data_IF_841084207234
#
_entry.id   IF_841084207234
#
_cell.length_a   1.000
_cell.length_b   1.000
_cell.length_c   1.000
_cell.angle_alpha   90.00
_cell.angle_beta   90.00
_cell.angle_gamma   90.00
#
_symmetry.space_group_name_H-M   'P 1'
#
loop_
_entity.id
_entity.type
_entity.pdbx_description
1 polymer ?
#
# COMPACT_ATOMS: atom_id res chain seq x y z
N UNK A 1 -22.72 -33.45 -88.12
CA UNK A 1 -22.90 -33.79 -86.86
C UNK A 1 -21.86 -33.95 -86.02
N UNK A 2 -21.89 -32.48 -85.34
CA UNK A 2 -20.74 -32.30 -84.59
C UNK A 2 -20.71 -32.44 -83.45
N UNK A 3 -19.99 -33.20 -82.54
CA UNK A 3 -19.66 -33.35 -81.02
C UNK A 3 -18.31 -32.76 -80.77
N UNK A 4 -18.92 -31.66 -79.81
CA UNK A 4 -18.30 -30.51 -79.08
C UNK A 4 -18.09 -31.09 -77.07
N UNK A 5 -16.99 -31.29 -77.08
CA UNK A 5 -17.02 -32.17 -75.25
C UNK A 5 -16.48 -30.77 -74.59
N UNK A 6 -17.22 -30.08 -73.76
CA UNK A 6 -16.79 -29.71 -72.49
C UNK A 6 -16.50 -30.13 -71.28
N UNK A 7 -14.99 -29.66 -71.13
CA UNK A 7 -14.80 -30.20 -69.80
C UNK A 7 -15.13 -29.18 -68.78
N UNK A 8 -15.63 -29.76 -67.80
CA UNK A 8 -15.59 -28.53 -66.76
C UNK A 8 -14.60 -28.58 -65.46
N UNK A 9 -14.01 -27.93 -65.21
CA UNK A 9 -12.68 -27.32 -64.25
C UNK A 9 -13.45 -26.99 -63.07
N UNK A 10 -13.54 -27.99 -62.11
CA UNK A 10 -13.84 -27.76 -60.66
C UNK A 10 -13.04 -27.33 -59.69
N UNK A 11 -12.87 -26.33 -59.39
CA UNK A 11 -11.75 -25.91 -58.33
C UNK A 11 -11.94 -26.37 -57.37
N UNK A 12 -10.97 -26.93 -56.53
CA UNK A 12 -11.20 -27.24 -54.73
C UNK A 12 -10.90 -26.27 -53.91
N UNK A 13 -11.61 -25.32 -53.40
CA UNK A 13 -10.79 -24.54 -52.39
C UNK A 13 -10.53 -25.55 -51.19
N UNK A 14 -9.33 -25.40 -50.97
CA UNK A 14 -9.16 -26.21 -49.36
C UNK A 14 -8.98 -25.39 -48.36
N UNK A 15 -10.29 -24.64 -47.65
CA UNK A 15 -10.64 -24.16 -46.40
C UNK A 15 -9.34 -24.73 -45.21
N UNK A 16 -8.36 -24.03 -45.05
CA UNK A 16 -7.78 -24.22 -43.65
C UNK A 16 -8.14 -24.07 -42.73
N UNK A 17 -8.67 -24.64 -41.94
CA UNK A 17 -9.19 -24.10 -40.28
C UNK A 17 -7.89 -24.17 -39.27
N UNK A 18 -7.43 -22.80 -39.37
CA UNK A 18 -6.63 -22.44 -38.49
C UNK A 18 -7.44 -22.19 -36.67
N UNK A 19 -6.74 -23.53 -36.56
CA UNK A 19 -7.07 -23.51 -34.57
C UNK A 19 -6.41 -22.73 -33.85
N UNK A 20 -7.04 -20.66 -34.27
CA UNK A 20 -6.71 -20.36 -32.83
C UNK A 20 -6.70 -21.35 -31.44
N UNK A 21 -5.58 -21.27 -30.66
CA UNK A 21 -5.56 -21.45 -29.48
C UNK A 21 -5.90 -20.34 -28.74
N UNK A 22 -7.00 -20.15 -28.66
CA UNK A 22 -7.39 -18.93 -27.33
C UNK A 22 -7.30 -18.65 -26.16
N UNK A 23 -6.60 -17.63 -25.49
CA UNK A 23 -6.62 -16.88 -24.12
C UNK A 23 -7.51 -18.05 -22.87
N UNK A 24 -7.81 -18.88 -22.77
CA UNK A 24 -8.85 -19.49 -21.45
C UNK A 24 -7.43 -19.59 -20.65
N UNK A 25 -6.25 -19.78 -20.38
CA UNK A 25 -5.63 -20.25 -19.51
C UNK A 25 -4.57 -18.92 -18.55
N UNK A 26 -4.52 -17.97 -19.78
CA UNK A 26 -4.23 -16.55 -18.97
C UNK A 26 -5.34 -15.80 -18.55
N UNK A 27 -6.48 -15.78 -18.62
CA UNK A 27 -7.68 -15.39 -18.11
C UNK A 27 -7.90 -15.91 -16.39
N UNK A 28 -8.50 -17.38 -16.62
CA UNK A 28 -8.17 -18.16 -15.31
C UNK A 28 -7.17 -17.80 -13.86
N UNK A 29 -5.83 -17.67 -14.45
CA UNK A 29 -4.80 -17.22 -13.98
C UNK A 29 -4.90 -15.85 -12.99
N UNK A 30 -4.89 -15.11 -13.89
CA UNK A 30 -5.44 -13.72 -13.17
C UNK A 30 -6.02 -13.58 -12.91
N UNK A 31 -7.84 -14.47 -12.90
CA UNK A 31 -8.44 -14.18 -12.01
C UNK A 31 -8.28 -14.92 -10.26
N UNK A 32 -7.60 -16.20 -10.36
CA UNK A 32 -7.00 -16.08 -8.93
C UNK A 32 -6.21 -14.92 -8.38
N UNK A 33 -5.56 -14.65 -8.87
CA UNK A 33 -4.20 -13.23 -8.72
C UNK A 33 -5.08 -12.51 -8.09
N UNK A 34 -6.23 -12.07 -8.68
CA UNK A 34 -6.72 -11.16 -8.58
C UNK A 34 -8.81 -11.24 -7.16
N UNK A 35 -7.75 -12.35 -6.58
CA UNK A 35 -8.92 -12.93 -5.20
C UNK A 35 -9.02 -11.99 -4.49
N UNK A 36 -9.93 -10.92 -4.26
CA UNK A 36 -9.95 -10.00 -2.79
C UNK A 36 -10.37 -10.90 -1.62
N UNK A 37 -10.31 -10.66 -0.89
CA UNK A 37 -10.68 -11.24 1.04
C UNK A 37 -12.32 -10.81 0.56
N UNK A 38 -13.05 -12.02 0.86
CA UNK A 38 -14.73 -11.73 1.08
C UNK A 38 -15.63 -11.06 1.65
N UNK A 39 -14.39 -10.56 3.30
CA UNK A 39 -15.08 -9.84 3.98
C UNK A 39 -14.87 -8.43 3.97
N UNK A 40 -14.19 -8.12 2.82
CA UNK A 40 -13.27 -6.45 2.42
C UNK A 40 -14.11 -5.97 1.56
N UNK A 41 -14.37 -5.08 1.55
CA UNK A 41 -15.17 -3.90 0.44
C UNK A 41 -14.61 -4.35 -0.76
N UNK A 42 -15.29 -4.08 -2.16
CA UNK A 42 -14.31 -3.61 -3.42
C UNK A 42 -13.12 -2.73 -3.40
N UNK A 43 -12.03 -3.04 -3.66
CA UNK A 43 -11.48 -2.28 -3.80
C UNK A 43 -11.49 -0.75 -4.62
N UNK A 44 -10.78 0.21 -4.22
CA UNK A 44 -10.38 1.50 -5.37
C UNK A 44 -10.04 1.27 -6.26
N UNK A 45 -8.92 0.40 -6.34
CA UNK A 45 -7.81 0.18 -7.36
C UNK A 45 -8.22 -1.64 -7.86
N UNK A 46 -8.92 -1.26 -9.17
CA UNK A 46 -9.08 -2.39 -9.92
C UNK A 46 -7.65 -2.70 -10.68
N UNK A 47 -7.68 -3.73 -11.66
CA UNK A 47 -7.05 -4.01 -12.41
C UNK A 47 -7.78 -4.10 -14.19
N UNK A 48 -8.11 -2.84 -14.30
CA UNK A 48 -8.42 -2.87 -15.64
C UNK A 48 -7.87 -2.02 -16.25
N UNK A 49 -6.76 -1.47 -15.89
CA UNK A 49 -5.83 -0.63 -16.60
C UNK A 49 -4.77 -1.10 -16.88
N UNK A 50 -4.20 -1.94 -15.52
CA UNK A 50 -2.59 -2.53 -15.73
C UNK A 50 -2.87 -4.33 -14.92
N UNK A 51 -3.37 -5.06 -15.71
CA UNK A 51 -4.08 -6.26 -15.41
C UNK A 51 -2.68 -7.50 -15.29
N UNK A 52 -3.13 -7.72 -13.49
CA UNK A 52 -2.86 -8.59 -13.38
C UNK A 52 -1.78 -9.79 -13.72
N UNK A 53 -0.99 -10.02 -13.65
CA UNK A 53 -0.11 -11.22 -14.01
C UNK A 53 1.34 -11.73 -13.16
N UNK A 54 1.27 -13.02 -13.17
CA UNK A 54 2.75 -13.81 -12.35
C UNK A 54 3.69 -12.96 -12.59
N UNK A 55 4.00 -13.13 -13.73
CA UNK A 55 5.29 -12.57 -14.38
C UNK A 55 5.20 -10.93 -14.12
N UNK A 56 4.65 -10.06 -14.34
CA UNK A 56 4.28 -8.76 -13.73
C UNK A 56 4.76 -8.54 -11.99
N UNK A 57 3.72 -9.80 -11.35
CA UNK A 57 4.25 -9.40 -9.99
C UNK A 57 5.59 -9.96 -9.95
N UNK A 58 6.39 -10.72 -10.75
CA UNK A 58 7.53 -11.10 -10.13
C UNK A 58 8.69 -9.72 -10.34
N UNK A 59 8.73 -9.32 -11.33
CA UNK A 59 9.27 -8.18 -12.25
C UNK A 59 9.42 -6.85 -11.16
N UNK A 60 7.68 -6.42 -10.63
CA UNK A 60 7.28 -6.13 -9.78
C UNK A 60 8.22 -6.06 -8.64
N UNK A 61 8.30 -7.23 -7.83
CA UNK A 61 8.67 -7.48 -6.84
C UNK A 61 10.12 -7.05 -7.17
N UNK A 62 11.25 -7.67 -7.92
CA UNK A 62 12.39 -7.72 -7.83
C UNK A 62 12.44 -6.13 -8.00
N UNK A 63 12.14 -5.34 -9.21
CA UNK A 63 11.95 -3.97 -9.23
C UNK A 63 12.29 -3.10 -7.91
N UNK A 64 11.28 -3.69 -6.64
CA UNK A 64 10.82 -3.00 -5.47
C UNK A 64 12.75 -3.63 -4.52
N UNK A 65 13.06 -4.25 -4.55
CA UNK A 65 13.98 -5.15 -3.73
C UNK A 65 15.54 -4.85 -4.24
N UNK A 66 15.34 -4.28 -6.13
CA UNK A 66 16.87 -4.09 -6.65
C UNK A 66 16.96 -2.22 -6.72
N UNK A 67 18.42 -2.07 -6.32
CA UNK A 67 18.51 -0.94 -5.62
C UNK A 67 18.97 -0.08 -6.86
N UNK A 68 18.92 -0.72 -8.56
CA UNK A 68 19.06 0.05 -9.83
C UNK A 68 18.21 0.86 -10.00
N UNK A 69 17.08 1.23 -9.47
CA UNK A 69 16.08 2.35 -8.98
C UNK A 69 16.24 3.27 -8.38
N UNK A 70 17.65 3.79 -7.32
CA UNK A 70 18.69 4.66 -7.05
C UNK A 70 19.46 5.26 -7.93
N UNK A 71 20.06 6.00 -7.64
CA UNK A 71 20.69 7.32 -8.79
C UNK A 71 21.97 6.64 -9.08
N UNK A 72 22.47 5.81 -7.51
CA UNK A 72 23.92 5.19 -7.16
C UNK A 72 23.75 3.86 -6.93
N UNK A 73 22.42 3.12 -7.28
CA UNK A 73 22.91 1.74 -6.92
C UNK A 73 22.71 1.02 -5.42
N UNK A 74 22.19 2.36 -4.29
CA UNK A 74 22.54 1.90 -3.26
C UNK A 74 21.50 1.75 -2.14
N UNK A 75 20.07 2.18 -2.78
CA UNK A 75 18.69 2.04 -2.27
C UNK A 75 17.74 1.70 -3.05
N UNK A 76 16.68 0.23 -2.42
CA UNK A 76 16.23 -0.21 -2.60
C UNK A 76 14.20 0.26 -1.98
N UNK A 77 13.62 -0.32 -2.49
CA UNK A 77 11.82 0.48 -1.81
C UNK A 77 12.26 -0.89 -0.47
N UNK A 78 12.37 -1.81 -0.78
CA UNK A 78 13.25 -2.97 0.07
C UNK A 78 14.02 -2.47 1.49
N UNK A 79 15.00 -1.73 1.25
CA UNK A 79 16.08 -0.70 2.31
C UNK A 79 14.97 -0.15 3.45
N UNK A 80 13.75 0.06 2.74
CA UNK A 80 12.97 0.99 4.11
C UNK A 80 11.43 0.26 4.64
N UNK A 81 11.27 -0.41 3.28
CA UNK A 81 10.14 -1.48 3.40
C UNK A 81 10.33 -2.25 3.72
N UNK A 82 10.13 -3.23 5.30
CA UNK A 82 10.76 -4.48 5.19
C UNK A 82 9.67 -5.24 5.86
N UNK A 83 9.45 -6.99 4.53
CA UNK A 83 8.29 -7.42 4.37
C UNK A 83 7.83 -8.21 5.83
N UNK A 84 9.13 -8.04 6.65
CA UNK A 84 8.74 -8.86 8.03
C UNK A 84 7.75 -7.95 9.55
N UNK A 85 7.66 -6.77 9.10
CA UNK A 85 7.57 -5.50 9.48
C UNK A 85 6.38 -4.66 9.12
N UNK A 86 5.69 -5.43 8.33
CA UNK A 86 4.47 -5.48 7.53
C UNK A 86 4.87 -4.36 6.71
N UNK A 87 5.76 -4.14 5.95
CA UNK A 87 6.55 -3.28 4.96
C UNK A 87 6.85 -1.61 5.34
N UNK A 88 6.96 -1.65 7.11
CA UNK A 88 7.51 -0.26 7.27
C UNK A 88 8.99 -0.59 7.63
N UNK A 89 9.40 0.62 8.05
CA UNK A 89 10.98 0.79 8.29
C UNK A 89 11.01 0.71 10.45
N UNK A 90 11.00 -0.38 11.20
CA UNK A 90 10.93 -0.45 12.75
C UNK A 90 11.94 0.34 12.88
N UNK A 91 11.50 1.02 14.16
CA UNK A 91 12.54 1.51 15.28
C UNK A 91 13.35 2.36 14.76
N UNK A 92 13.05 2.85 13.68
CA UNK A 92 13.64 4.32 12.46
C UNK A 92 12.70 5.19 12.69
N UNK A 93 12.85 6.40 13.74
CA UNK A 93 11.74 7.70 13.78
C UNK A 93 12.18 8.28 12.25
N UNK A 94 13.40 8.48 11.38
CA UNK A 94 12.95 8.90 10.11
C UNK A 94 13.83 7.66 9.09
N UNK A 95 13.71 7.65 8.23
CA UNK A 95 14.20 6.53 7.69
C UNK A 95 16.15 6.93 6.79
N UNK A 96 16.82 6.24 6.62
CA UNK A 96 18.04 6.66 5.67
C UNK A 96 18.08 6.11 4.31
N UNK A 97 17.32 7.22 3.45
CA UNK A 97 17.96 7.23 1.93
C UNK A 97 19.10 7.43 1.25
N UNK A 98 19.78 7.49 0.32
CA UNK A 98 20.26 7.72 -1.06
C UNK A 98 21.31 8.46 0.20
N UNK A 99 22.59 8.49 -0.02
CA UNK A 99 23.97 9.19 1.10
C UNK A 99 23.02 8.98 2.84
N UNK A 100 22.88 8.60 2.82
CA UNK A 100 22.51 8.27 4.34
C UNK A 100 21.66 9.56 5.12
N UNK A 101 20.67 10.14 3.91
CA UNK A 101 19.79 11.60 4.24
C UNK A 101 18.96 11.01 4.59
N UNK A 102 18.02 11.63 6.47
CA UNK A 102 16.90 11.13 5.97
C UNK A 102 15.62 11.60 5.56
N UNK A 103 14.72 11.15 5.51
CA UNK A 103 13.65 11.40 5.21
C UNK A 103 12.67 12.76 6.14
N UNK A 104 12.11 12.93 5.86
CA UNK A 104 10.92 13.68 6.05
C UNK A 104 10.12 13.33 7.33
N UNK A 105 9.53 12.29 6.79
CA UNK A 105 8.55 11.68 7.43
C UNK A 105 9.04 10.23 7.97
N UNK A 106 8.16 9.38 9.06
CA UNK A 106 8.35 8.59 8.87
C UNK A 106 7.05 7.51 7.89
N UNK A 107 8.40 6.01 7.42
CA UNK A 107 7.89 5.16 6.37
C UNK A 107 6.97 4.50 6.96
N UNK A 108 5.80 4.60 6.20
CA UNK A 108 4.30 3.83 6.95
C UNK A 108 4.39 2.50 6.20
N UNK A 109 3.90 1.33 6.65
CA UNK A 109 3.68 0.12 6.49
C UNK A 109 2.54 0.47 5.08
N UNK A 110 3.29 -0.92 4.14
CA UNK A 110 2.68 -1.09 3.20
C UNK A 110 2.19 -2.26 3.19
N UNK A 111 0.40 -2.07 3.15
CA UNK A 111 -0.23 -3.36 3.10
C UNK A 111 -1.85 -2.57 2.85
N UNK A 112 -2.70 -3.51 2.13
CA UNK A 112 -4.41 -3.22 1.92
C UNK A 112 -3.91 -1.78 0.80
N UNK A 113 -3.13 -1.40 -0.08
CA UNK A 113 -3.51 0.15 -0.65
C UNK A 113 -4.03 0.19 -1.66
N UNK A 114 -4.65 -0.99 -2.00
CA UNK A 114 -5.57 -0.81 -3.33
C UNK A 114 -6.64 -0.41 -2.87
N UNK A 115 -7.07 -0.31 -1.32
CA UNK A 115 -8.42 0.16 -0.77
C UNK A 115 -8.48 1.45 -0.68
N UNK A 116 -7.41 2.37 -0.74
CA UNK A 116 -6.92 3.70 -0.66
C UNK A 116 -7.25 4.46 -1.65
N UNK A 117 -8.04 5.77 -1.69
CA UNK A 117 -7.99 6.42 -2.64
C UNK A 117 -6.90 7.66 -2.43
N UNK A 118 -5.86 8.08 -1.46
CA UNK A 118 -5.02 8.86 -1.44
C UNK A 118 -3.99 8.27 -0.68
N UNK A 119 -2.55 8.69 -0.82
CA UNK A 119 -1.36 7.81 -0.54
C UNK A 119 -0.57 8.94 0.23
N UNK A 120 0.29 8.47 0.43
CA UNK A 120 1.09 9.57 1.54
C UNK A 120 0.26 10.13 3.02
N UNK A 121 1.24 10.57 3.68
CA UNK A 121 0.69 11.42 5.06
C UNK A 121 -0.21 13.23 4.90
N UNK A 122 0.17 13.05 3.92
CA UNK A 122 -0.73 14.73 3.05
C UNK A 122 -1.89 14.21 2.19
N UNK A 123 -1.70 13.07 0.77
CA UNK A 123 -2.43 12.98 0.54
C UNK A 123 -2.07 13.19 -1.14
N UNK A 124 -1.21 13.95 -1.32
CA UNK A 124 -0.64 14.31 -2.61
C UNK A 124 -0.97 13.40 -4.08
N UNK A 125 -0.73 12.34 -3.43
CA UNK A 125 -0.80 11.20 -4.82
C UNK A 125 -2.67 10.37 -4.51
N UNK A 126 -3.28 10.40 -5.65
CA UNK A 126 -4.30 9.60 -6.00
C UNK A 126 -4.30 8.81 -6.92
N UNK A 127 -3.44 8.18 -7.34
CA UNK A 127 -3.16 6.95 -8.37
C UNK A 127 -2.10 6.23 -7.60
N UNK A 128 -2.98 5.21 -7.82
CA UNK A 128 -2.04 4.14 -7.14
C UNK A 128 -0.79 3.59 -7.90
N UNK A 129 -0.57 3.30 -8.98
CA UNK A 129 0.60 3.31 -9.96
C UNK A 129 1.47 4.57 -9.64
N UNK A 130 1.30 5.69 -9.25
CA UNK A 130 1.89 7.00 -9.08
C UNK A 130 3.01 6.91 -7.63
N UNK A 131 2.41 5.69 -6.69
CA UNK A 131 3.11 6.00 -5.14
C UNK A 131 4.58 5.64 -5.31
N UNK A 132 5.13 4.79 -5.97
CA UNK A 132 6.68 4.68 -6.55
C UNK A 132 7.56 6.03 -6.90
N UNK A 133 6.79 6.72 -7.25
CA UNK A 133 7.10 8.23 -8.18
C UNK A 133 7.85 8.78 -7.41
N UNK A 134 7.30 9.08 -6.58
CA UNK A 134 7.56 10.34 -5.19
C UNK A 134 8.69 9.54 -4.67
N UNK A 135 9.21 8.58 -4.20
CA UNK A 135 10.42 8.40 -3.37
C UNK A 135 11.64 7.84 -4.47
N UNK A 136 11.07 7.42 -5.51
CA UNK A 136 11.98 7.42 -7.02
C UNK A 136 13.08 8.08 -7.07
N UNK A 137 11.62 9.88 -7.34
CA UNK A 137 12.51 10.98 -7.62
C UNK A 137 12.72 12.11 -6.33
N UNK A 138 12.70 11.53 -5.27
CA UNK A 138 12.91 12.27 -4.09
C UNK A 138 14.53 12.12 -3.50
N UNK A 139 15.17 13.76 -3.70
CA UNK A 139 16.78 14.02 -3.73
C UNK A 139 17.19 12.76 -2.09
N UNK A 140 16.55 12.90 -1.01
CA UNK A 140 16.74 12.52 -0.23
C UNK A 140 16.61 10.69 -0.03
N UNK A 141 15.69 9.97 -0.60
CA UNK A 141 15.41 8.71 -0.38
C UNK A 141 16.01 7.92 -1.66
N UNK A 142 15.82 7.90 -3.16
CA UNK A 142 16.06 7.28 -3.73
C UNK A 142 16.75 8.23 -5.58
N UNK A 143 16.78 9.53 -5.11
CA UNK A 143 17.39 10.50 -5.99
C UNK A 143 17.59 9.92 -7.69
N UNK A 144 16.42 9.08 -8.21
CA UNK A 144 16.59 8.64 -9.26
C UNK A 144 15.97 9.78 -10.49
N UNK A 145 16.83 9.55 -11.65
CA UNK A 145 16.30 10.35 -12.48
C UNK A 145 15.66 9.13 -13.57
N UNK A 146 14.51 9.55 -13.78
CA UNK A 146 13.70 8.56 -14.85
C UNK A 146 14.28 8.37 -16.02
N UNK A 147 14.90 8.80 -17.18
CA UNK A 147 15.68 9.04 -18.22
C UNK A 147 16.82 7.72 -18.27
N UNK A 148 17.49 8.38 -16.65
CA UNK A 148 18.56 7.64 -16.53
C UNK A 148 18.11 5.81 -16.28
N UNK A 149 17.47 6.17 -15.46
CA UNK A 149 16.59 4.62 -14.82
C UNK A 149 16.34 3.59 -16.32
N UNK A 150 15.22 4.43 -17.02
CA UNK A 150 14.77 3.23 -18.25
C UNK A 150 16.23 3.11 -18.83
N UNK A 151 17.07 4.10 -19.28
CA UNK A 151 18.35 3.69 -19.81
C UNK A 151 18.92 2.49 -18.73
N UNK A 152 19.19 2.61 -17.79
CA UNK A 152 19.57 1.13 -17.00
C UNK A 152 18.99 0.14 -17.27
N UNK A 153 17.59 0.24 -16.96
CA UNK A 153 16.66 -0.83 -17.07
C UNK A 153 16.77 -1.71 -18.73
N UNK A 154 16.84 -0.19 -19.96
CA UNK A 154 16.70 -0.81 -21.32
C UNK A 154 18.06 -1.68 -22.08
N UNK A 155 19.43 -0.92 -20.88
CA UNK A 155 20.66 -1.85 -21.15
C UNK A 155 21.06 -3.55 -20.61
N UNK A 156 20.19 -3.85 -19.96
CA UNK A 156 20.16 -4.76 -19.00
C UNK A 156 19.34 -5.98 -19.92
N UNK A 157 20.07 -7.04 -20.40
CA UNK A 157 18.95 -7.98 -21.35
C UNK A 157 18.04 -8.84 -20.59
N UNK A 158 18.36 -8.98 -19.27
CA UNK A 158 17.57 -9.43 -18.08
C UNK A 158 16.25 -8.64 -18.04
N UNK A 159 16.03 -7.46 -17.76
CA UNK A 159 15.15 -6.68 -17.76
C UNK A 159 14.57 -6.64 -19.05
N UNK A 160 15.42 -6.10 -19.64
CA UNK A 160 14.55 -5.87 -21.38
C UNK A 160 13.56 -7.04 -21.65
N UNK A 161 13.71 -8.57 -21.34
CA UNK A 161 13.21 -9.85 -21.38
C UNK A 161 12.22 -9.99 -20.30
N UNK A 162 12.25 -9.58 -19.26
CA UNK A 162 11.15 -9.81 -18.30
C UNK A 162 9.88 -8.42 -19.03
N UNK A 163 10.51 -7.15 -19.25
CA UNK A 163 9.66 -6.13 -19.40
C UNK A 163 9.07 -6.54 -21.02
N UNK A 164 9.33 -7.18 -21.62
CA UNK A 164 8.99 -7.76 -23.39
C UNK A 164 8.15 -9.03 -22.78
N UNK A 165 7.72 -9.68 -21.92
CA UNK A 165 7.45 -11.00 -21.26
C UNK A 165 5.85 -10.00 -20.79
N UNK A 166 6.10 -9.08 -19.82
CA UNK A 166 5.17 -8.64 -19.29
C UNK A 166 3.91 -8.05 -20.07
N UNK A 167 5.03 -6.87 -20.80
CA UNK A 167 3.99 -5.49 -21.53
C UNK A 167 4.32 -5.73 -22.95
N UNK A 168 4.68 -6.74 -23.47
CA UNK A 168 4.82 -7.06 -25.16
C UNK A 168 5.70 -5.92 -25.77
N UNK A 169 6.77 -5.25 -24.92
CA UNK A 169 7.42 -3.87 -25.24
C UNK A 169 8.79 -4.05 -25.21
N UNK A 170 9.75 -3.90 -26.69
CA UNK A 170 11.32 -3.87 -26.61
C UNK A 170 11.48 -2.27 -25.78
N UNK A 171 10.41 -1.24 -25.32
CA UNK A 171 11.02 0.01 -25.11
C UNK A 171 10.73 -0.08 -23.88
N UNK A 172 11.59 -0.22 -23.28
CA UNK A 172 10.91 0.43 -21.56
C UNK A 172 10.71 1.86 -21.47
N UNK A 173 9.43 2.14 -20.56
CA UNK A 173 8.98 3.31 -20.39
C UNK A 173 8.81 3.59 -19.24
N UNK A 174 8.47 5.06 -18.65
CA UNK A 174 8.10 4.93 -17.07
C UNK A 174 6.52 4.37 -16.52
N UNK A 175 5.54 4.30 -17.57
CA UNK A 175 4.78 3.53 -17.14
C UNK A 175 4.73 1.71 -16.78
N UNK A 176 5.76 1.50 -17.59
CA UNK A 176 6.09 0.18 -17.48
C UNK A 176 6.89 -0.18 -15.86
N UNK A 177 7.57 0.49 -15.69
CA UNK A 177 8.21 0.79 -14.46
C UNK A 177 7.09 0.07 -13.27
N UNK A 178 5.99 1.58 -12.95
CA UNK A 178 5.30 1.61 -12.40
C UNK A 178 4.40 1.06 -12.26
N UNK A 179 3.36 0.41 -13.37
CA UNK A 179 2.89 -0.67 -13.59
C UNK A 179 3.47 -2.59 -12.88
N UNK A 180 4.45 -2.20 -13.36
CA UNK A 180 5.54 -3.15 -12.75
C UNK A 180 5.23 -3.60 -10.89
N UNK A 181 5.67 -2.66 -10.44
CA UNK A 181 5.75 -2.15 -8.90
C UNK A 181 4.18 -2.19 -8.21
N UNK A 182 3.38 -1.42 -9.10
CA UNK A 182 2.04 -1.51 -8.89
C UNK A 182 1.49 -2.95 -8.76
N UNK A 183 1.54 -3.74 -9.74
CA UNK A 183 1.36 -4.99 -9.73
C UNK A 183 1.72 -5.82 -8.23
N UNK A 184 3.00 -5.71 -7.87
CA UNK A 184 3.62 -6.33 -6.75
C UNK A 184 3.00 -5.64 -5.44
N UNK A 185 2.81 -4.46 -5.56
CA UNK A 185 2.01 -3.81 -4.25
C UNK A 185 0.87 -4.18 -3.73
N UNK A 186 0.26 -4.29 -5.11
CA UNK A 186 -1.42 -4.82 -5.29
C UNK A 186 -1.23 -6.12 -4.55
N UNK A 187 -0.50 -7.30 -4.48
CA UNK A 187 -0.42 -8.33 -3.66
C UNK A 187 -0.54 -8.03 -2.33
N UNK A 188 0.18 -6.75 -1.52
CA UNK A 188 0.28 -6.85 -0.59
C UNK A 188 -0.73 -6.20 0.26
N UNK A 189 -1.68 -7.82 0.47
CA UNK A 189 -2.55 -7.97 1.47
C UNK A 189 -2.68 -8.14 2.89
N UNK A 190 -3.33 -7.63 3.53
CA UNK A 190 -3.33 -8.31 4.80
C UNK A 190 -4.80 -8.71 5.34
N UNK A 191 -5.09 -9.73 5.69
CA UNK A 191 -6.51 -10.33 5.73
C UNK A 191 -6.87 -11.15 6.47
N UNK A 192 -6.00 -11.61 7.12
CA UNK A 192 -6.02 -13.03 8.01
C UNK A 192 -5.58 -12.78 9.33
N UNK A 193 -5.21 -11.94 10.08
CA UNK A 193 -5.42 -11.51 11.58
C UNK A 193 -6.29 -11.99 12.46
N UNK A 194 -6.07 -12.14 13.23
CA UNK A 194 -7.01 -12.65 14.55
C UNK A 194 -8.64 -12.06 14.79
N UNK A 195 -8.54 -10.35 14.41
CA UNK A 195 -10.04 -9.70 14.15
C UNK A 195 -10.73 -10.06 12.78
N UNK A 196 -9.82 -10.68 11.45
CA UNK A 196 -10.48 -11.02 10.54
C UNK A 196 -10.94 -12.48 10.68
N UNK A 197 -10.31 -13.59 11.21
CA UNK A 197 -10.71 -14.25 11.50
C UNK A 197 -12.21 -14.83 12.56
N UNK A 198 -12.21 -13.57 13.96
CA UNK A 198 -13.06 -13.20 14.28
C UNK A 198 -14.28 -13.23 13.65
N UNK A 199 -14.35 -11.96 12.71
CA UNK A 199 -15.55 -11.24 11.63
C UNK A 199 -15.79 -12.56 11.08
N UNK A 200 -14.88 -13.46 10.43
CA UNK A 200 -15.46 -14.79 9.67
C UNK A 200 -15.73 -15.91 10.50
N UNK A 201 -16.09 -15.65 11.91
CA UNK A 201 -16.46 -16.53 13.01
C UNK A 201 -15.38 -17.72 12.98
N UNK A 202 -14.11 -17.87 12.98
CA UNK A 202 -13.44 -18.81 12.63
C UNK A 202 -12.72 -19.28 14.27
N UNK A 203 -12.81 -17.85 15.07
CA UNK A 203 -12.25 -17.88 16.38
C UNK A 203 -13.07 -16.81 17.18
N UNK A 204 -13.10 -17.10 18.56
CA UNK A 204 -13.50 -16.15 19.32
C UNK A 204 -12.69 -15.34 20.06
N UNK A 205 -13.62 -14.04 20.08
CA UNK A 205 -12.32 -13.25 21.42
C UNK A 205 -12.25 -13.43 22.82
N UNK A 206 -11.62 -13.29 23.40
CA UNK A 206 -11.47 -13.46 24.78
C UNK A 206 -12.26 -12.12 25.50
N UNK A 207 -12.60 -12.10 26.76
CA UNK A 207 -13.25 -10.92 27.33
C UNK A 207 -12.55 -9.82 27.57
N UNK A 208 -11.05 -9.81 27.29
CA UNK A 208 -10.16 -8.38 27.16
C UNK A 208 -10.03 -8.11 25.72
N UNK A 209 -9.91 -9.08 24.51
CA UNK A 209 -9.69 -8.63 23.36
C UNK A 209 -11.58 -8.24 22.85
N UNK A 210 -12.94 -8.10 23.34
CA UNK A 210 -13.87 -7.95 23.44
C UNK A 210 -14.04 -6.84 24.07
N UNK A 211 -14.00 -6.36 25.46
CA UNK A 211 -13.62 -5.06 26.17
C UNK A 211 -12.43 -4.13 25.30
N UNK A 212 -12.21 -4.49 24.58
CA UNK A 212 -10.80 -3.42 23.94
C UNK A 212 -11.46 -3.29 22.37
N UNK A 213 -12.25 -4.15 22.10
CA UNK A 213 -13.16 -3.77 20.67
C UNK A 213 -14.00 -3.04 21.16
N UNK A 214 -14.87 -3.22 22.22
CA UNK A 214 -15.88 -2.40 22.86
C UNK A 214 -15.28 -0.52 23.08
N UNK A 215 -14.67 -0.61 23.38
CA UNK A 215 -13.71 0.99 23.64
C UNK A 215 -13.09 1.46 22.79
N UNK A 216 -12.27 0.79 21.53
CA UNK A 216 -12.15 1.18 20.13
C UNK A 216 -13.61 1.77 19.10
N UNK A 217 -14.76 1.04 19.46
CA UNK A 217 -16.07 1.36 18.77
C UNK A 217 -16.33 2.95 19.88
N UNK A 218 -16.12 2.63 20.67
CA UNK A 218 -17.23 3.95 21.67
C UNK A 218 -15.93 5.10 21.65
N UNK A 219 -14.52 5.28 21.35
CA UNK A 219 -13.57 6.06 21.34
C UNK A 219 -12.95 6.49 19.82
N UNK A 220 -12.39 5.82 19.44
CA UNK A 220 -11.61 5.23 18.42
C UNK A 220 -12.32 5.45 17.08
N UNK A 221 -13.38 4.98 16.60
CA UNK A 221 -13.36 4.35 15.27
C UNK A 221 -14.36 5.98 14.60
N UNK A 222 -14.66 7.21 15.47
CA UNK A 222 -14.82 7.68 14.57
C UNK A 222 -13.97 8.15 13.64
N UNK A 223 -12.65 8.34 13.67
CA UNK A 223 -11.37 8.18 12.52
C UNK A 223 -10.92 6.76 12.12
N UNK A 224 -11.05 6.26 13.23
CA UNK A 224 -10.66 4.86 12.59
C UNK A 224 -11.70 3.82 12.23
N UNK A 225 -12.14 4.10 11.21
CA UNK A 225 -13.88 3.34 10.71
C UNK A 225 -13.49 1.75 10.50
N UNK A 226 -13.89 1.06 11.56
CA UNK A 226 -13.76 -0.68 10.85
C UNK A 226 -15.52 -0.85 10.09
N UNK A 227 -16.16 -0.20 9.40
CA UNK A 227 -16.76 -1.05 8.47
C UNK A 227 -16.29 -1.36 6.93
N UNK A 228 -15.11 -0.49 7.14
CA UNK A 228 -14.32 -0.75 5.63
C UNK A 228 -13.25 -2.17 5.85
N UNK A 229 -13.09 -2.36 7.20
CA UNK A 229 -12.17 -3.35 7.58
C UNK A 229 -10.94 -3.14 7.59
N UNK A 230 -10.76 -1.26 7.47
CA UNK A 230 -9.31 -1.17 7.07
C UNK A 230 -9.01 -0.21 8.45
N UNK A 231 -9.79 0.40 9.45
CA UNK A 231 -9.45 0.76 10.98
C UNK A 231 -8.84 2.06 10.44
N UNK A 232 -9.22 2.66 9.11
CA UNK A 232 -9.54 4.16 9.15
C UNK A 232 -10.71 4.70 7.82
N UNK A 233 -10.87 6.37 7.92
CA UNK A 233 -11.98 6.91 7.44
C UNK A 233 -10.99 7.40 5.95
N UNK A 234 -9.65 7.57 5.87
CA UNK A 234 -8.88 7.88 4.83
C UNK A 234 -9.27 9.55 5.20
N UNK A 235 -9.23 10.23 6.13
CA UNK A 235 -9.36 11.95 6.28
C UNK A 235 -8.21 12.01 6.32
N UNK A 236 -8.23 13.51 6.30
CA UNK A 236 -7.23 13.85 7.04
C UNK A 236 -7.48 15.02 8.33
N UNK A 237 -6.32 14.74 9.59
CA UNK A 237 -6.75 15.26 10.80
C UNK A 237 -5.56 15.89 11.60
N UNK A 238 -5.85 17.11 11.98
CA UNK A 238 -4.72 17.28 13.00
C UNK A 238 -5.27 16.74 14.43
N UNK A 239 -4.54 16.36 15.39
CA UNK A 239 -4.81 15.52 16.69
C UNK A 239 -4.33 15.58 17.44
N UNK A 240 -3.11 17.42 17.66
CA UNK A 240 -2.49 18.36 17.98
C UNK A 240 -1.47 17.71 18.68
N UNK A 241 -0.75 16.98 17.78
CA UNK A 241 0.57 17.03 18.34
C UNK A 241 1.52 17.75 18.71
N UNK A 242 1.80 18.90 17.83
CA UNK A 242 1.70 20.14 18.54
C UNK A 242 0.51 21.36 18.59
N UNK A 243 1.21 22.96 19.19
CA UNK A 243 0.12 24.08 18.77
C UNK A 243 0.34 24.33 17.89
N UNK A 244 1.70 24.52 16.96
CA UNK A 244 2.14 25.03 15.67
C UNK A 244 3.00 23.44 14.83
N UNK A 245 2.54 23.27 13.85
CA UNK A 245 3.06 22.15 13.38
C UNK A 245 4.34 22.66 12.62
N UNK A 246 5.72 21.81 12.65
CA UNK A 246 6.25 22.37 11.74
C UNK A 246 6.65 22.12 10.35
N UNK A 247 5.49 20.69 9.78
CA UNK A 247 5.34 19.79 9.19
C UNK A 247 4.04 20.77 8.67
N UNK A 248 3.65 21.25 7.65
CA UNK A 248 2.21 21.74 7.21
C UNK A 248 1.38 20.80 6.94
N UNK A 249 1.90 19.50 6.41
CA UNK A 249 1.18 18.65 5.98
C UNK A 249 0.01 19.11 4.80
N UNK A 250 -0.96 18.37 5.00
CA UNK A 250 -2.16 18.32 3.98
C UNK A 250 -1.84 19.68 3.04
N UNK A 251 -1.76 20.85 4.07
CA UNK A 251 -1.90 22.28 3.41
C UNK A 251 -0.60 22.23 2.33
N UNK A 252 0.34 21.72 2.19
CA UNK A 252 1.04 21.69 0.77
C UNK A 252 0.37 20.95 -0.19
N UNK A 253 -0.88 20.42 -0.46
CA UNK A 253 -1.29 19.94 -1.27
C UNK A 253 -2.51 20.72 -2.04
N UNK A 254 -3.09 21.58 -0.85
CA UNK A 254 -4.62 22.11 -0.81
C UNK A 254 -4.08 23.30 -0.74
N UNK A 255 -3.22 23.94 -0.02
CA UNK A 255 -2.77 25.64 0.24
C UNK A 255 -3.61 26.00 1.07
N UNK A 256 -4.89 25.23 1.69
CA UNK A 256 -6.10 25.90 2.51
C UNK A 256 -5.68 25.87 4.08
N UNK A 257 -5.54 27.16 5.10
CA UNK A 257 -5.13 27.25 6.12
C UNK A 257 -5.65 26.41 7.06
N UNK A 258 -7.28 25.99 6.97
CA UNK A 258 -7.80 24.78 7.65
C UNK A 258 -6.79 23.57 7.82
N UNK A 259 -6.21 22.89 6.47
CA UNK A 259 -5.44 21.91 6.28
C UNK A 259 -4.03 21.89 7.07
N UNK A 260 -3.66 23.08 7.49
CA UNK A 260 -2.11 23.14 8.01
C UNK A 260 -2.08 22.13 9.39
N UNK A 261 -1.18 20.93 8.92
CA UNK A 261 -0.70 19.98 10.07
C UNK A 261 -1.77 18.58 10.30
N UNK A 262 -2.86 18.87 9.02
CA UNK A 262 -3.47 17.83 9.25
C UNK A 262 -2.47 16.35 7.98
N UNK A 263 -2.64 15.16 8.72
CA UNK A 263 -2.10 14.15 8.41
C UNK A 263 -3.18 13.10 7.86
N UNK A 264 -2.83 12.45 6.91
CA UNK A 264 -4.35 11.49 6.46
C UNK A 264 -4.18 10.06 7.39
N UNK A 265 -5.12 10.22 8.04
CA UNK A 265 -5.82 8.95 9.24
C UNK A 265 -5.23 7.84 8.82
N UNK A 266 -4.07 7.21 9.46
CA UNK A 266 -3.78 5.69 9.25
C UNK A 266 -4.65 4.90 8.80
N UNK A 267 -4.05 3.50 8.63
CA UNK A 267 -4.66 2.44 8.87
C UNK A 267 -3.95 1.49 10.04
N UNK A 268 -5.36 1.09 10.97
CA UNK A 268 -4.47 -0.06 11.91
C UNK A 268 -4.42 -1.43 12.20
N UNK A 269 -4.36 -1.67 11.26
CA UNK A 269 -3.59 -2.86 10.44
C UNK A 269 -2.32 -3.09 10.82
N UNK A 270 -1.76 -4.14 11.10
CA UNK A 270 -0.42 -4.44 11.59
C UNK A 270 -0.33 -3.20 12.40
N UNK A 271 -0.65 -2.18 12.97
CA UNK A 271 0.05 -1.57 13.39
C UNK A 271 0.94 -1.82 14.48
N UNK A 272 0.70 -2.66 15.66
CA UNK A 272 1.97 -2.88 16.41
C UNK A 272 3.27 -3.87 15.87
N UNK A 273 3.41 -3.68 14.72
CA UNK A 273 4.85 -3.93 13.87
C UNK A 273 5.82 -2.87 13.31
N UNK A 274 4.51 -1.62 13.62
CA UNK A 274 5.21 -0.37 12.43
C UNK A 274 5.47 0.93 13.22
N UNK A 275 5.86 0.31 14.25
CA UNK A 275 6.36 1.63 15.45
C UNK A 275 7.79 1.83 14.87
N UNK A 276 8.72 3.06 15.13
CA UNK A 276 7.44 4.43 16.03
C UNK A 276 6.66 4.76 14.89
N UNK A 277 5.24 5.80 16.05
CA UNK A 277 4.43 6.31 15.40
C UNK A 277 4.48 7.66 14.90
N UNK A 278 2.96 7.80 14.45
CA UNK A 278 2.47 9.20 13.76
C UNK A 278 3.70 9.66 12.18
N UNK A 279 3.18 10.72 12.15
CA UNK A 279 3.75 11.08 10.74
C UNK A 279 5.45 11.62 10.65
N UNK A 280 5.67 11.70 11.59
CA UNK A 280 7.27 12.18 12.26
C UNK A 280 7.85 11.16 13.32
N UNK A 281 7.45 10.13 13.32
CA UNK A 281 7.75 8.68 14.00
C UNK A 281 8.20 9.15 15.86
N UNK A 282 7.83 10.16 16.30
CA UNK A 282 7.49 10.70 17.92
C UNK A 282 8.17 9.97 18.86
N UNK A 283 6.90 9.22 18.73
CA UNK A 283 6.36 7.93 19.84
C UNK A 283 6.72 6.83 19.61
N UNK A 284 7.52 5.87 20.33
CA UNK A 284 8.05 4.72 19.94
C UNK A 284 7.34 4.09 20.68
N UNK A 285 6.40 3.76 21.61
CA UNK A 285 5.31 3.06 22.20
C UNK A 285 3.79 3.20 21.60
N UNK A 286 2.86 2.25 21.56
CA UNK A 286 1.66 2.72 21.34
C UNK A 286 1.02 3.14 22.63
N UNK A 287 1.68 2.92 23.65
CA UNK A 287 1.29 3.18 25.40
C UNK A 287 1.58 5.04 25.23
N UNK A 288 2.65 5.29 24.29
CA UNK A 288 2.69 6.96 24.42
C UNK A 288 1.66 7.95 23.40
N UNK A 289 1.53 6.85 22.00
CA UNK A 289 0.30 7.15 21.64
C UNK A 289 -1.28 7.48 22.14
N UNK A 290 -1.30 6.40 22.93
CA UNK A 290 -2.61 6.28 23.75
C UNK A 290 -2.30 7.34 24.96
N UNK A 291 -1.35 8.02 25.40
CA UNK A 291 -1.11 8.53 26.05
C UNK A 291 -1.07 10.03 25.67
N UNK A 292 -0.75 10.36 24.35
CA UNK A 292 -0.59 11.66 23.37
C UNK A 292 -2.61 11.45 23.54
N UNK A 293 -3.24 11.17 23.38
CA UNK A 293 -4.68 11.21 23.11
C UNK A 293 -5.17 11.17 24.38
N UNK A 294 -4.76 10.84 25.42
CA UNK A 294 -5.73 11.41 26.98
C UNK A 294 -5.09 12.68 27.43
N UNK A 295 -4.04 12.87 27.45
CA UNK A 295 -3.41 14.10 27.86
C UNK A 295 -2.34 14.87 27.84
N UNK A 296 -1.99 14.62 25.92
CA UNK A 296 -0.69 15.08 25.22
C UNK A 296 -1.67 16.21 24.06
N UNK A 297 -2.89 16.15 23.76
CA UNK A 297 -3.16 16.91 22.88
C UNK A 297 -2.99 18.30 22.99
N UNK A 298 -2.66 19.09 22.25
CA UNK A 298 -2.28 20.57 22.05
C UNK A 298 -3.22 20.78 21.21
N UNK A 299 -3.43 22.33 21.59
CA UNK A 299 -4.60 23.11 20.97
C UNK A 299 -3.92 23.99 19.91
N UNK A 300 -4.56 24.16 18.97
CA UNK A 300 -3.71 24.17 17.87
C UNK A 300 -5.24 24.55 16.45
N UNK A 301 -4.91 25.85 15.60
CA UNK A 301 -5.92 26.16 15.50
C UNK A 301 -6.91 25.40 14.02
N UNK A 302 -6.10 24.35 13.41
CA UNK A 302 -6.29 23.04 12.49
C UNK A 302 -7.31 21.79 13.76
N UNK A 303 -7.21 21.78 14.99
CA UNK A 303 -7.44 20.79 16.01
C UNK A 303 -8.26 20.15 15.04
N UNK A 304 -8.47 19.08 15.58
CA UNK A 304 -9.92 18.29 15.00
C UNK A 304 -10.85 18.43 16.00
N UNK A 305 -11.92 18.81 15.62
CA UNK A 305 -13.03 18.64 17.12
C UNK A 305 -13.26 17.96 17.79
N UNK A 306 -13.47 16.77 17.55
CA UNK A 306 -13.75 15.24 18.41
C UNK A 306 -12.53 15.31 19.21
N UNK A 307 -11.65 15.78 19.36
CA UNK A 307 -10.42 15.85 20.05
C UNK A 307 -10.61 16.97 21.32
N UNK A 308 -11.61 18.03 20.99
CA UNK A 308 -12.09 19.31 21.69
C UNK A 308 -13.78 19.31 22.52
N UNK A 309 -13.58 18.77 23.88
CA UNK A 309 -14.90 18.15 23.99
C UNK A 309 -15.18 18.83 25.43
N UNK A 310 -16.33 19.22 25.90
CA UNK A 310 -16.48 19.69 27.35
C UNK A 310 -14.90 20.49 27.96
N UNK A 311 -14.34 21.52 27.19
CA UNK A 311 -13.08 21.71 27.32
C UNK A 311 -12.42 21.18 28.20
N UNK A 312 -12.39 20.13 27.60
CA UNK A 312 -10.99 19.17 27.37
C UNK A 312 -10.51 18.99 26.09
N UNK A 313 -9.56 18.84 25.75
CA UNK A 313 -8.49 18.32 24.53
C UNK A 313 -8.19 16.71 25.07
N UNK A 314 -8.43 16.03 23.97
CA UNK A 314 -7.76 14.45 23.66
C UNK A 314 -9.22 14.01 24.30
N UNK A 315 -8.94 12.48 24.38
CA UNK A 315 -10.00 11.45 24.82
C UNK A 315 -9.31 10.78 25.99
N UNK A 316 -10.16 10.99 26.87
CA UNK A 316 -10.07 10.36 28.33
C UNK A 316 -9.62 8.70 27.96
N UNK A 317 -9.09 8.11 28.88
CA UNK A 317 -8.26 6.59 28.85
C UNK A 317 -8.02 6.29 29.83
N UNK A 318 -8.86 5.75 30.69
CA UNK A 318 -8.40 5.34 32.26
C UNK A 318 -7.42 3.85 31.75
N UNK A 319 -6.42 3.21 32.41
CA UNK A 319 -5.51 2.84 32.29
C UNK A 319 -5.63 1.15 32.18
N UNK A 320 -7.13 1.19 32.43
CA UNK A 320 -7.79 -0.56 32.22
C UNK A 320 -8.09 -0.44 31.16
N UNK A 321 -8.46 0.75 30.30
CA UNK A 321 -8.95 0.91 28.86
C UNK A 321 -7.89 1.03 27.86
N UNK A 322 -6.79 1.67 28.13
CA UNK A 322 -5.24 1.27 27.33
C UNK A 322 -5.41 0.00 27.29
N UNK A 323 -4.94 -1.39 28.75
CA UNK A 323 -4.26 -2.12 28.44
C UNK A 323 -5.36 -3.19 27.37
N UNK A 324 -6.96 -2.56 27.51
CA UNK A 324 -7.94 -3.45 26.83
C UNK A 324 -7.80 -3.36 25.40
N UNK A 325 -7.64 -2.09 25.16
CA UNK A 325 -7.14 -1.04 23.93
C UNK A 325 -6.04 -1.86 23.33
N UNK A 326 -4.80 -2.07 23.76
CA UNK A 326 -3.58 -2.57 23.25
C UNK A 326 -3.60 -4.50 22.87
N UNK A 327 -4.77 -4.82 23.87
CA UNK A 327 -5.37 -6.33 23.80
C UNK A 327 -5.96 -6.62 22.02
N UNK A 328 -6.87 -5.50 22.06
CA UNK A 328 -7.81 -5.30 20.60
C UNK A 328 -6.31 -4.99 19.66
N UNK A 329 -5.48 -4.23 19.40
CA UNK A 329 -5.19 -3.83 18.72
C UNK A 329 -3.87 -4.45 18.32
N UNK A 330 -3.60 -5.83 18.90
CA UNK A 330 -2.63 -6.95 18.66
C UNK A 330 -3.23 -7.99 17.95
N UNK A 331 -4.68 -7.88 17.62
CA UNK A 331 -5.67 -9.13 17.20
C UNK A 331 -5.52 -8.05 15.40
N UNK A 332 -5.31 -7.26 15.31
CA UNK A 332 -5.18 -6.39 14.08
C UNK A 332 -3.79 -6.76 13.44
N UNK A 333 -2.89 -7.49 14.50
CA UNK A 333 -1.61 -8.07 13.55
C UNK A 333 -1.92 -9.08 12.65
N UNK A 334 -1.10 -9.37 11.37
CA UNK A 334 -1.77 -10.53 10.67
C UNK A 334 -0.17 -11.36 10.29
N UNK A 335 -0.24 -11.96 11.25
CA UNK A 335 1.46 -13.25 11.32
C UNK A 335 1.65 -13.82 9.93
N UNK A 336 0.69 -13.60 9.56
CA UNK A 336 0.51 -14.93 7.64
C UNK A 336 0.83 -13.92 6.41
N UNK A 337 1.00 -12.60 6.84
CA UNK A 337 1.23 -11.61 6.32
C UNK A 337 2.24 -11.29 6.04
N UNK A 338 3.26 -11.52 7.06
CA UNK A 338 4.62 -11.29 7.56
C UNK A 338 5.55 -12.11 7.16
N UNK A 339 4.91 -13.52 7.60
CA UNK A 339 5.92 -14.55 7.31
C UNK A 339 5.62 -15.42 6.56
N UNK A 340 5.07 -14.72 5.11
CA UNK A 340 4.66 -15.21 3.60
C UNK A 340 6.69 -15.36 3.37
N UNK A 341 6.75 -17.14 2.98
CA UNK A 341 7.83 -17.26 2.36
C UNK A 341 8.49 -15.77 1.23
N UNK A 342 9.19 -15.31 1.35
CA UNK A 342 10.30 -14.24 0.30
C UNK A 342 10.25 -15.30 -0.94
N UNK A 343 9.77 -15.25 -2.03
CA UNK A 343 10.55 -16.42 -3.15
C UNK A 343 11.89 -15.68 -2.72
N UNK A 344 12.49 -16.69 -3.15
CA UNK A 344 13.98 -16.62 -2.96
C UNK A 344 14.34 -16.91 -4.68
N UNK A 345 15.35 -16.02 -5.33
CA UNK A 345 15.54 -15.51 -6.18
C UNK A 345 16.14 -16.95 -6.84
N UNK A 346 15.33 -17.75 -7.67
CA UNK A 346 16.07 -18.96 -9.01
C UNK A 346 16.85 -18.46 -9.81
#
# INVERSE_FOLDING_TARGET
MKHSLIGTWILAVSLGFLFSCEKKHSSQKSAALSKEPAHFPKPYYGYSKNSISSEGITLGRKLFFDPILSKNNTVSCGSCHHPDKAYADPNKRLSKGIRQQLTKRNTPGLFNLRWHRTFFADGGVRHFELIPLAPLVNRQEMDGDLKELIKKLQNSPTYRNQFQQVFATDSIQSKHILYALAQFMGTLVSANSRYDQYVSGKVKFTPEEKKGLQIFTEKCSNCHQMTNQLFTDLSFRNIGLDSLSTDPGRYLITELAADSGRFKVPSLRNVLLTFPYMHDGRFATIEEVLQHYDQGVKDAPSLDSLLKKNNRLGIPLHPAEKKALIRFLHTLTDSSFIEKPQPTEQ
#
